data_IF_027008522570
#
_entry.id   IF_027008522570
#
_cell.length_a   1.000
_cell.length_b   1.000
_cell.length_c   1.000
_cell.angle_alpha   90.00
_cell.angle_beta   90.00
_cell.angle_gamma   90.00
#
_symmetry.space_group_name_H-M   'P 1'
#
loop_
_entity.id
_entity.type
_entity.pdbx_description
1 polymer ?
#
# COMPACT_ATOMS: atom_id res chain seq x y z
N UNK A 1 -17.42 34.03 -26.12
CA UNK A 1 -18.78 33.76 -24.76
C UNK A 1 -19.02 33.11 -23.90
N UNK A 2 -19.03 34.26 -22.90
CA UNK A 2 -19.20 33.82 -21.68
C UNK A 2 -19.99 33.47 -21.03
N UNK A 3 -20.65 32.11 -20.35
CA UNK A 3 -21.74 32.08 -19.40
C UNK A 3 -21.45 32.21 -17.80
N UNK A 4 -21.74 33.20 -17.27
CA UNK A 4 -22.12 33.40 -15.00
C UNK A 4 -23.23 33.00 -15.10
N UNK A 5 -23.71 32.93 -14.20
CA UNK A 5 -25.02 33.00 -13.20
C UNK A 5 -24.99 30.86 -12.58
N UNK A 6 -25.12 31.01 -11.49
CA UNK A 6 -25.81 31.89 -10.40
C UNK A 6 -25.70 30.88 -8.99
N UNK A 7 -25.66 31.29 -8.21
CA UNK A 7 -25.73 30.94 -6.49
C UNK A 7 -26.95 31.32 -5.82
N UNK A 8 -27.22 30.24 -6.03
CA UNK A 8 -28.55 29.97 -4.54
C UNK A 8 -28.25 28.78 -3.30
N UNK A 9 -27.54 29.77 -2.25
CA UNK A 9 -27.40 29.02 -1.09
C UNK A 9 -28.97 28.93 -0.15
N UNK A 10 -29.65 27.80 0.12
CA UNK A 10 -30.17 27.86 1.04
C UNK A 10 -29.94 27.04 2.70
N UNK A 11 -29.50 28.08 3.29
CA UNK A 11 -29.68 27.47 4.89
C UNK A 11 -30.88 27.47 5.63
N UNK A 12 -31.35 26.08 6.04
CA UNK A 12 -32.78 26.02 6.70
C UNK A 12 -32.23 25.91 8.38
N UNK A 13 -32.88 27.21 8.66
CA UNK A 13 -32.90 27.15 10.14
C UNK A 13 -33.88 27.13 10.85
N UNK A 14 -33.86 25.45 11.50
CA UNK A 14 -35.04 25.37 12.39
C UNK A 14 -35.10 25.60 13.78
N UNK A 15 -36.10 26.95 14.23
CA UNK A 15 -35.84 27.91 15.15
C UNK A 15 -37.67 27.13 16.04
N UNK A 16 -36.47 26.60 17.25
CA UNK A 16 -37.90 26.64 18.65
C UNK A 16 -38.72 26.89 18.43
N UNK A 17 -39.63 25.28 19.12
CA UNK A 17 -40.78 25.64 19.60
C UNK A 17 -40.67 25.66 20.96
N UNK A 18 -41.03 26.60 22.17
CA UNK A 18 -41.19 27.26 23.21
C UNK A 18 -42.99 26.28 23.09
N UNK A 19 -43.05 25.60 23.89
CA UNK A 19 -44.74 25.36 24.77
C UNK A 19 -44.88 24.87 26.06
N UNK A 20 -44.54 26.17 27.18
CA UNK A 20 -44.69 25.68 28.41
C UNK A 20 -46.02 25.25 28.65
N UNK A 21 -45.73 23.78 29.83
CA UNK A 21 -46.48 23.59 30.78
C UNK A 21 -45.73 23.19 32.11
N UNK A 22 -45.60 23.83 33.30
CA UNK A 22 -45.50 23.11 34.66
C UNK A 22 -44.52 21.96 35.36
N UNK A 23 -44.07 23.00 36.28
CA UNK A 23 -44.01 21.76 37.36
C UNK A 23 -42.74 21.22 37.68
N UNK A 24 -41.51 21.60 38.79
CA UNK A 24 -40.95 21.30 39.36
C UNK A 24 -39.78 21.07 39.17
N UNK A 25 -38.25 22.21 39.35
CA UNK A 25 -37.61 21.55 40.01
C UNK A 25 -36.51 20.03 40.01
N UNK A 26 -35.40 20.28 38.75
CA UNK A 26 -34.02 19.85 38.61
C UNK A 26 -32.84 20.52 37.96
N UNK A 27 -32.12 21.38 38.21
CA UNK A 27 -31.24 21.32 36.87
C UNK A 27 -30.30 20.12 36.93
N UNK A 28 -30.51 19.75 36.13
CA UNK A 28 -29.95 18.67 34.86
C UNK A 28 -29.00 19.81 33.38
N UNK A 29 -27.98 20.16 33.85
CA UNK A 29 -26.75 20.39 32.93
C UNK A 29 -27.06 20.13 31.81
N UNK A 30 -27.69 20.29 30.39
CA UNK A 30 -27.79 19.22 28.96
C UNK A 30 -26.00 20.22 28.58
N UNK A 31 -25.38 19.02 29.17
CA UNK A 31 -24.02 18.82 28.74
C UNK A 31 -24.10 19.28 26.93
N UNK A 32 -23.94 20.51 26.55
CA UNK A 32 -23.57 20.12 24.92
C UNK A 32 -22.39 19.37 24.43
N UNK A 33 -21.89 18.56 23.94
CA UNK A 33 -21.39 17.62 23.49
C UNK A 33 -20.68 18.72 22.29
N UNK A 34 -20.08 19.27 22.14
CA UNK A 34 -19.52 19.74 20.95
C UNK A 34 -18.49 18.57 20.94
N UNK A 35 -18.64 17.77 20.01
CA UNK A 35 -17.22 17.09 19.76
C UNK A 35 -16.53 18.19 19.29
N UNK A 36 -15.44 18.69 20.32
CA UNK A 36 -14.06 19.06 19.32
C UNK A 36 -13.29 18.10 18.72
N UNK A 37 -13.57 18.76 17.64
CA UNK A 37 -12.24 17.76 16.43
C UNK A 37 -10.97 17.97 17.18
N UNK A 38 -10.57 17.27 17.91
CA UNK A 38 -9.02 17.16 18.66
C UNK A 38 -8.21 17.86 17.60
N UNK A 39 -8.00 19.42 17.57
CA UNK A 39 -7.05 19.50 16.65
C UNK A 39 -5.47 18.46 16.76
N UNK A 40 -4.99 18.05 15.58
CA UNK A 40 -3.70 17.33 15.50
C UNK A 40 -2.42 18.36 16.40
N UNK A 41 -1.84 17.99 16.47
CA UNK A 41 -0.06 17.94 17.18
C UNK A 41 0.65 18.02 15.84
N UNK A 42 1.37 19.02 16.06
CA UNK A 42 2.40 19.24 14.70
C UNK A 42 3.18 18.03 14.46
N UNK A 43 3.49 17.36 15.28
CA UNK A 43 4.14 16.01 15.34
C UNK A 43 3.36 15.09 14.85
N UNK A 44 1.59 14.97 14.71
CA UNK A 44 1.06 14.14 14.25
C UNK A 44 0.47 14.53 13.09
N UNK A 45 0.36 15.70 12.64
CA UNK A 45 0.75 16.13 11.49
C UNK A 45 2.03 15.42 10.52
N UNK A 46 3.22 15.77 11.57
CA UNK A 46 4.43 15.59 10.58
C UNK A 46 4.15 13.33 10.20
N UNK A 47 3.80 13.05 11.06
CA UNK A 47 3.97 11.53 11.28
C UNK A 47 2.85 11.22 9.82
N UNK A 48 1.46 12.09 9.50
CA UNK A 48 0.77 11.42 8.49
C UNK A 48 1.72 12.30 6.95
N UNK A 49 3.08 12.55 7.12
CA UNK A 49 3.62 12.35 6.19
C UNK A 49 4.17 11.07 5.31
N UNK A 50 4.57 10.46 6.24
CA UNK A 50 5.13 8.87 5.93
C UNK A 50 4.10 8.23 4.78
N UNK A 51 5.03 7.94 3.74
CA UNK A 51 4.63 7.27 2.51
C UNK A 51 3.83 8.31 1.39
N UNK A 52 4.37 9.69 1.88
CA UNK A 52 4.14 10.84 0.61
C UNK A 52 5.27 11.08 0.28
N UNK A 53 5.34 11.79 -1.19
CA UNK A 53 6.11 12.11 -2.25
C UNK A 53 7.25 13.09 -1.07
N UNK A 54 8.86 13.45 -1.82
CA UNK A 54 9.26 13.70 -0.88
C UNK A 54 9.34 15.58 -1.14
N UNK A 55 8.92 15.86 -2.67
CA UNK A 55 8.39 17.44 -2.86
C UNK A 55 8.11 18.51 -1.78
N UNK A 56 6.80 16.89 -1.56
CA UNK A 56 5.19 17.56 -1.02
C UNK A 56 5.63 17.70 0.74
N UNK A 57 6.51 16.54 0.67
CA UNK A 57 6.47 16.93 2.54
C UNK A 57 7.82 18.06 2.94
N UNK A 58 8.88 17.91 1.87
CA UNK A 58 9.46 19.68 1.94
C UNK A 58 8.64 20.25 2.00
N UNK A 59 7.74 20.83 1.54
CA UNK A 59 7.00 22.40 0.88
C UNK A 59 6.48 21.79 2.70
N UNK A 60 5.49 21.30 3.56
CA UNK A 60 5.44 20.76 4.74
C UNK A 60 5.78 21.23 5.52
N UNK A 61 7.11 20.74 5.78
CA UNK A 61 7.89 20.38 7.06
C UNK A 61 8.25 22.23 7.30
N UNK A 62 8.36 22.59 5.99
CA UNK A 62 8.87 24.06 6.02
C UNK A 62 7.56 24.84 6.94
N UNK A 63 6.22 24.67 6.44
CA UNK A 63 4.90 25.78 7.01
C UNK A 63 5.10 24.86 8.55
N UNK A 64 5.76 23.47 9.21
CA UNK A 64 5.50 23.57 10.04
C UNK A 64 6.46 24.12 11.58
N UNK A 65 7.48 24.40 10.37
CA UNK A 65 8.80 25.46 10.91
C UNK A 65 9.91 23.85 11.19
N UNK A 66 9.79 23.34 10.97
CA UNK A 66 10.50 22.23 11.02
C UNK A 66 11.36 21.79 9.03
N UNK A 67 12.91 21.54 9.81
CA UNK A 67 13.97 20.75 8.64
C UNK A 67 13.41 19.29 8.84
N UNK A 68 13.82 18.84 7.24
CA UNK A 68 14.06 17.25 6.92
C UNK A 68 15.67 16.82 6.74
N UNK A 69 15.75 15.62 7.32
CA UNK A 69 17.08 15.11 6.64
C UNK A 69 17.05 13.75 6.27
N UNK A 70 17.60 13.73 4.96
CA UNK A 70 17.18 12.59 4.13
C UNK A 70 18.04 11.33 4.30
N UNK A 71 17.95 10.40 3.92
CA UNK A 71 18.64 8.81 4.35
C UNK A 71 17.86 8.02 3.59
N UNK A 72 18.69 7.30 2.66
CA UNK A 72 18.30 6.12 1.94
C UNK A 72 19.56 4.94 2.33
N UNK A 73 19.36 3.96 2.85
CA UNK A 73 19.86 2.87 3.20
C UNK A 73 21.17 3.18 3.15
N UNK A 74 21.71 3.76 4.81
CA UNK A 74 22.14 4.57 5.11
C UNK A 74 23.33 5.79 4.77
N UNK A 75 23.15 5.98 3.29
CA UNK A 75 23.20 7.46 3.22
C UNK A 75 22.81 8.39 3.44
N UNK A 76 23.68 9.34 3.70
CA UNK A 76 23.01 10.78 3.26
C UNK A 76 22.28 11.33 2.46
N UNK A 77 21.18 11.88 1.96
CA UNK A 77 20.53 12.90 0.74
C UNK A 77 20.23 14.28 0.58
N UNK A 78 20.25 14.49 2.69
CA UNK A 78 20.20 15.79 2.48
C UNK A 78 20.59 16.95 1.89
N UNK A 79 21.63 16.77 1.26
CA UNK A 79 22.51 18.15 0.56
C UNK A 79 21.78 18.19 -0.86
N UNK A 80 21.24 16.80 -1.34
CA UNK A 80 21.22 16.66 -3.00
C UNK A 80 19.58 16.13 -3.03
N UNK A 81 18.90 16.05 -2.18
CA UNK A 81 17.74 15.44 -2.16
C UNK A 81 16.32 16.36 -2.90
N UNK A 82 17.07 17.05 -3.63
CA UNK A 82 16.14 18.18 -4.51
C UNK A 82 16.41 17.34 -6.35
N UNK A 83 17.62 16.31 -6.52
CA UNK A 83 17.77 16.28 -7.36
C UNK A 83 17.02 14.89 -7.61
N UNK A 84 16.93 13.96 -6.66
CA UNK A 84 15.86 13.03 -6.19
C UNK A 84 14.62 12.45 -6.03
N UNK A 85 14.16 13.53 -5.18
CA UNK A 85 12.62 14.04 -4.92
C UNK A 85 11.59 13.21 -5.39
N UNK A 86 12.15 13.03 -6.78
CA UNK A 86 10.81 12.72 -7.48
C UNK A 86 10.79 10.84 -7.29
N UNK A 87 12.04 10.17 -7.44
CA UNK A 87 12.33 9.21 -7.42
C UNK A 87 11.74 8.74 -5.90
N UNK A 88 11.09 8.93 -4.77
CA UNK A 88 11.48 8.97 -3.34
C UNK A 88 10.32 9.07 -2.99
N UNK A 89 9.73 8.38 -2.12
CA UNK A 89 8.80 8.57 -1.46
C UNK A 89 9.12 8.92 0.59
N UNK A 90 8.74 9.26 1.27
CA UNK A 90 9.27 9.34 2.79
C UNK A 90 8.63 8.08 3.09
N UNK A 91 9.49 7.28 4.32
CA UNK A 91 9.54 6.45 5.13
C UNK A 91 9.37 6.53 6.45
N UNK A 92 10.38 5.84 7.21
CA UNK A 92 10.52 6.17 8.67
C UNK A 92 10.78 7.24 8.81
N UNK A 93 10.03 8.33 10.10
CA UNK A 93 10.00 9.88 10.39
C UNK A 93 10.36 9.50 11.94
N UNK A 94 11.85 10.54 12.03
CA UNK A 94 12.06 10.05 13.64
C UNK A 94 11.79 12.23 13.99
N UNK A 95 11.51 12.76 14.63
CA UNK A 95 10.91 13.93 15.23
C UNK A 95 11.97 14.33 15.79
N UNK A 96 12.57 15.55 16.41
CA UNK A 96 13.53 16.40 17.21
C UNK A 96 13.03 17.34 17.37
N UNK A 97 12.12 17.65 18.54
CA UNK A 97 11.28 18.85 18.71
C UNK A 97 12.66 19.82 18.93
N UNK A 98 13.54 19.25 19.83
CA UNK A 98 14.38 21.11 20.41
C UNK A 98 15.06 21.44 19.20
N UNK A 99 15.82 20.30 17.67
CA UNK A 99 16.41 20.84 16.69
C UNK A 99 15.31 21.24 15.71
N UNK A 100 14.18 21.02 15.95
CA UNK A 100 13.11 20.92 14.85
C UNK A 100 13.24 20.69 13.90
N UNK A 101 14.47 19.00 14.01
CA UNK A 101 14.80 18.06 12.40
C UNK A 101 13.87 16.90 12.09
N UNK A 102 13.42 16.51 11.30
CA UNK A 102 12.91 15.50 11.01
C UNK A 102 13.50 14.33 10.43
N UNK A 103 14.11 13.56 11.05
CA UNK A 103 15.20 12.15 10.19
C UNK A 103 14.49 11.45 9.14
N UNK A 104 14.11 11.30 8.15
CA UNK A 104 13.17 10.61 6.87
C UNK A 104 14.02 9.84 6.55
N UNK A 105 14.12 8.36 7.08
CA UNK A 105 14.44 7.35 5.85
C UNK A 105 13.27 7.36 4.26
N UNK A 106 13.95 7.36 3.40
CA UNK A 106 13.33 7.36 2.08
C UNK A 106 13.35 5.80 1.66
N UNK A 107 11.95 5.94 0.61
CA UNK A 107 11.54 4.79 0.21
C UNK A 107 11.46 4.93 -1.03
N UNK A 108 12.33 4.14 -2.12
CA UNK A 108 11.91 4.16 -3.57
C UNK A 108 10.59 4.25 -3.93
N UNK A 109 9.89 4.91 -4.75
CA UNK A 109 8.97 5.29 -5.12
C UNK A 109 8.46 3.51 -6.36
N UNK A 110 9.35 2.94 -6.77
CA UNK A 110 9.47 2.06 -7.82
C UNK A 110 9.19 0.88 -6.63
N UNK A 111 10.01 0.65 -5.66
CA UNK A 111 10.04 -0.34 -4.89
C UNK A 111 8.50 -0.68 -3.80
N UNK A 112 8.22 0.75 -3.86
CA UNK A 112 6.40 0.69 -3.41
C UNK A 112 5.15 0.49 -4.45
N UNK A 113 5.51 0.67 -5.61
CA UNK A 113 4.97 0.36 -6.77
C UNK A 113 4.84 -1.38 -6.39
N UNK A 114 6.32 -1.76 -6.95
CA UNK A 114 6.11 -3.35 -6.91
C UNK A 114 5.85 -4.18 -5.87
N UNK A 115 5.92 -3.60 -4.83
CA UNK A 115 4.95 -4.19 -3.49
C UNK A 115 3.62 -3.74 -4.02
N UNK A 116 3.12 -2.81 -4.49
CA UNK A 116 1.61 -2.91 -4.31
C UNK A 116 1.15 -3.23 -5.79
N UNK A 117 1.68 -3.66 -6.93
CA UNK A 117 1.20 -4.55 -7.84
C UNK A 117 1.67 -5.79 -7.33
N UNK A 118 2.39 -6.60 -6.67
CA UNK A 118 2.49 -8.12 -6.44
C UNK A 118 1.24 -8.21 -5.90
N UNK A 119 1.29 -7.18 -4.19
CA UNK A 119 -0.21 -7.34 -3.75
C UNK A 119 -1.13 -7.53 -4.46
N UNK A 120 -1.79 -6.81 -5.56
CA UNK A 120 -2.37 -6.50 -6.09
C UNK A 120 -2.65 -8.15 -7.17
N UNK A 121 -1.87 -8.76 -7.51
CA UNK A 121 -1.66 -9.86 -7.84
C UNK A 121 -2.13 -11.05 -7.09
N UNK A 122 -1.52 -11.19 -5.93
CA UNK A 122 -1.59 -11.50 -5.05
C UNK A 122 -3.13 -11.68 -4.71
N UNK A 123 -4.14 -10.96 -4.44
CA UNK A 123 -5.46 -10.84 -4.06
C UNK A 123 -6.35 -11.39 -4.94
N UNK A 124 -6.00 -11.55 -6.11
CA UNK A 124 -6.40 -12.07 -7.74
C UNK A 124 -6.15 -13.58 -8.24
N UNK A 125 -4.80 -13.83 -7.88
CA UNK A 125 -4.29 -15.01 -8.05
C UNK A 125 -3.22 -15.58 -6.91
N UNK A 126 -3.79 -16.29 -6.06
CA UNK A 126 -2.93 -17.08 -4.84
C UNK A 126 -2.01 -17.61 -5.62
N UNK A 127 -0.02 -17.22 -4.76
CA UNK A 127 0.31 -18.06 -5.29
C UNK A 127 0.13 -19.62 -4.73
N UNK A 128 -0.73 -20.26 -3.81
CA UNK A 128 -0.72 -21.75 -3.98
C UNK A 128 -1.80 -21.71 -4.65
N UNK A 129 -3.11 -21.28 -5.32
CA UNK A 129 -3.40 -21.61 -6.28
C UNK A 129 -2.84 -22.20 -7.52
N UNK A 130 -1.78 -21.24 -7.78
CA UNK A 130 -0.82 -21.14 -9.34
C UNK A 130 -0.09 -22.67 -8.77
N UNK A 131 0.58 -22.75 -7.79
CA UNK A 131 0.79 -24.17 -7.87
C UNK A 131 0.62 -25.16 -8.07
N UNK A 132 -0.68 -24.86 -7.35
CA UNK A 132 -1.31 -26.13 -7.88
C UNK A 132 -1.83 -26.19 -9.17
N UNK A 133 -2.10 -25.21 -9.58
CA UNK A 133 -1.97 -25.06 -11.74
C UNK A 133 -1.24 -25.87 -12.24
N UNK A 134 0.14 -25.61 -11.90
CA UNK A 134 1.46 -25.83 -12.53
C UNK A 134 1.61 -27.68 -12.02
N UNK A 135 1.12 -27.93 -10.68
CA UNK A 135 1.07 -29.13 -10.74
C UNK A 135 0.53 -29.91 -11.70
N UNK A 136 -1.11 -29.79 -11.54
CA UNK A 136 -1.99 -30.22 -12.78
C UNK A 136 -0.95 -30.45 -13.88
N UNK A 137 -1.38 -29.20 -14.85
CA UNK A 137 -0.69 -29.16 -15.67
C UNK A 137 0.39 -30.20 -16.00
N UNK A 138 1.36 -30.00 -15.27
CA UNK A 138 2.59 -30.93 -15.21
C UNK A 138 1.84 -32.85 -15.27
N UNK A 139 0.85 -32.73 -14.41
CA UNK A 139 0.49 -34.11 -14.36
C UNK A 139 -0.17 -34.51 -15.17
N UNK A 140 -0.86 -33.60 -16.12
CA UNK A 140 -1.79 -34.14 -17.18
C UNK A 140 -0.71 -34.60 -18.41
N UNK A 141 -0.01 -33.51 -18.41
CA UNK A 141 1.25 -33.52 -19.87
C UNK A 141 1.87 -34.68 -19.59
N UNK A 142 2.37 -35.66 -18.54
CA UNK A 142 3.24 -36.34 -18.33
C UNK A 142 2.97 -37.32 -17.10
N UNK A 143 1.91 -37.56 -17.21
CA UNK A 143 1.33 -38.44 -15.83
C UNK A 143 1.62 -38.65 -14.75
N UNK A 144 1.92 -39.73 -13.70
CA UNK A 144 2.22 -40.02 -12.78
C UNK A 144 3.19 -39.88 -12.04
N UNK A 145 4.47 -39.89 -13.60
CA UNK A 145 6.01 -39.75 -13.30
C UNK A 145 6.42 -38.54 -13.04
N UNK A 146 5.27 -37.40 -13.19
CA UNK A 146 5.92 -36.38 -12.67
C UNK A 146 5.61 -35.86 -11.32
N UNK A 147 6.60 -35.38 -10.72
CA UNK A 147 5.94 -34.50 -9.44
C UNK A 147 6.72 -33.33 -8.88
N UNK A 148 6.05 -32.45 -8.79
CA UNK A 148 6.74 -30.63 -8.56
C UNK A 148 7.00 -30.88 -7.11
N UNK A 149 8.27 -30.48 -6.90
CA UNK A 149 8.46 -30.19 -5.13
C UNK A 149 8.62 -28.89 -4.91
N UNK A 150 7.65 -27.89 -5.26
CA UNK A 150 7.44 -26.58 -5.11
C UNK A 150 7.50 -26.41 -3.15
N UNK A 151 6.96 -27.04 -2.49
CA UNK A 151 7.07 -26.99 -0.85
C UNK A 151 8.53 -26.91 -0.32
N UNK A 152 9.32 -27.68 -1.23
CA UNK A 152 10.94 -27.80 -0.68
C UNK A 152 11.74 -27.54 -1.32
N UNK A 153 11.64 -27.75 -3.07
CA UNK A 153 12.53 -27.00 -3.76
C UNK A 153 12.16 -26.17 -4.50
N UNK A 154 11.73 -25.13 -3.41
CA UNK A 154 11.10 -23.65 -4.56
C UNK A 154 12.69 -23.15 -4.86
N UNK A 155 12.50 -22.60 -5.84
CA UNK A 155 13.82 -21.53 -6.52
C UNK A 155 13.14 -20.40 -5.99
N UNK A 156 11.76 -19.97 -7.70
CA UNK A 156 11.74 -18.89 -7.47
C UNK A 156 10.50 -18.40 -7.75
N UNK A 157 9.54 -17.48 -7.00
CA UNK A 157 7.81 -17.29 -6.98
C UNK A 157 8.17 -15.98 -6.96
N UNK A 158 7.79 -15.18 -7.77
CA UNK A 158 8.07 -13.63 -8.32
C UNK A 158 6.66 -13.09 -9.49
N UNK A 159 6.51 -12.15 -9.45
CA UNK A 159 5.97 -11.04 -10.20
C UNK A 159 6.30 -11.36 -11.57
N UNK A 160 6.04 -11.92 -13.22
CA UNK A 160 6.57 -11.67 -14.27
C UNK A 160 5.49 -10.62 -14.63
N UNK A 161 4.76 -10.14 -15.00
CA UNK A 161 4.07 -8.82 -15.03
C UNK A 161 2.79 -9.13 -13.80
N UNK A 162 2.10 -7.33 -14.22
CA UNK A 162 0.70 -7.41 -13.26
C UNK A 162 0.09 -8.29 -13.00
N UNK A 163 -0.52 -9.37 -13.58
CA UNK A 163 -1.19 -10.58 -13.73
C UNK A 163 -0.87 -11.83 -14.00
N UNK A 164 0.81 -11.87 -14.04
CA UNK A 164 0.98 -13.25 -14.29
C UNK A 164 2.40 -13.46 -12.85
N UNK A 165 2.08 -14.99 -12.36
CA UNK A 165 3.36 -15.76 -11.60
C UNK A 165 4.62 -15.68 -12.87
N UNK A 166 5.55 -15.94 -12.62
CA UNK A 166 6.75 -16.54 -12.55
C UNK A 166 6.80 -17.51 -11.33
N UNK A 167 6.90 -18.81 -11.79
CA UNK A 167 7.14 -20.06 -10.60
C UNK A 167 8.19 -20.71 -11.40
N UNK A 168 9.59 -21.45 -10.13
CA UNK A 168 10.28 -22.27 -10.33
C UNK A 168 10.43 -22.93 -9.29
N UNK A 169 10.53 -24.11 -9.62
CA UNK A 169 10.63 -25.11 -8.42
C UNK A 169 11.65 -26.66 -9.15
N UNK A 170 12.35 -27.17 -8.64
CA UNK A 170 12.40 -28.64 -8.69
C UNK A 170 11.50 -29.54 -9.05
N UNK A 171 11.40 -30.72 -9.84
CA UNK A 171 10.51 -31.35 -10.30
C UNK A 171 11.61 -33.06 -10.72
N UNK A 172 10.82 -33.75 -9.98
CA UNK A 172 11.22 -35.09 -10.86
C UNK A 172 10.14 -35.63 -12.16
N UNK A 173 10.98 -36.35 -12.95
CA UNK A 173 9.93 -36.82 -14.20
C UNK A 173 10.80 -37.64 -14.85
N UNK A 174 9.88 -39.33 -14.39
CA UNK A 174 10.79 -40.41 -15.11
C UNK A 174 11.69 -40.63 -13.90
N UNK A 175 11.81 -40.36 -12.84
CA UNK A 175 13.11 -40.81 -11.76
C UNK A 175 13.78 -39.47 -11.96
N UNK A 176 14.27 -38.88 -13.14
CA UNK A 176 15.03 -37.60 -12.91
C UNK A 176 14.66 -36.52 -12.10
N UNK A 177 15.87 -35.56 -11.27
CA UNK A 177 15.61 -34.49 -11.26
C UNK A 177 15.85 -33.46 -12.32
N UNK A 178 14.56 -32.74 -12.17
CA UNK A 178 14.72 -31.67 -12.86
C UNK A 178 14.63 -30.04 -12.74
N UNK A 179 14.33 -29.14 -13.01
CA UNK A 179 13.77 -27.57 -12.56
C UNK A 179 12.14 -27.88 -13.56
N UNK A 180 11.48 -27.34 -13.16
CA UNK A 180 10.04 -27.37 -13.67
C UNK A 180 10.00 -25.28 -13.58
N UNK A 181 9.91 -24.77 -14.87
CA UNK A 181 9.85 -23.09 -14.73
C UNK A 181 8.15 -23.08 -15.48
N UNK A 182 7.41 -22.49 -14.95
CA UNK A 182 6.45 -21.80 -15.23
C UNK A 182 5.85 -20.16 -15.21
N UNK A 183 4.53 -20.18 -15.94
CA UNK A 183 4.03 -18.75 -15.99
C UNK A 183 2.79 -18.52 -15.54
N UNK A 184 1.96 -18.21 -14.56
CA UNK A 184 0.52 -18.54 -14.46
C UNK A 184 0.06 -17.10 -14.33
N UNK A 185 -0.92 -17.01 -14.92
CA UNK A 185 -2.41 -16.22 -14.81
C UNK A 185 -3.82 -16.50 -14.77
N UNK A 186 -4.75 -15.56 -14.63
CA UNK A 186 -6.06 -16.14 -14.27
C UNK A 186 -6.34 -15.35 -12.54
N UNK A 187 -7.18 -15.98 -12.60
CA UNK A 187 -7.50 -15.64 -11.09
C UNK A 187 -7.52 -17.35 -9.96
N UNK A 188 -7.48 -16.97 -8.75
CA UNK A 188 -7.37 -17.90 -8.26
C UNK A 188 -8.15 -19.35 -7.95
N UNK A 189 -9.81 -18.39 -8.56
CA UNK A 189 -10.74 -19.82 -9.33
C UNK A 189 -10.58 -20.35 -10.37
N UNK A 190 -9.78 -19.93 -11.56
CA UNK A 190 -9.37 -20.52 -12.91
C UNK A 190 -8.14 -19.77 -12.95
N UNK A 191 -7.12 -20.50 -12.29
CA UNK A 191 -5.47 -20.20 -12.80
C UNK A 191 -5.21 -21.06 -14.43
N UNK A 192 -4.20 -20.13 -14.66
CA UNK A 192 -3.90 -20.85 -16.59
C UNK A 192 -2.29 -20.52 -16.56
N UNK A 193 -1.90 -21.47 -16.86
CA UNK A 193 -0.54 -21.92 -17.09
C UNK A 193 -0.54 -21.46 -18.87
N UNK A 194 0.80 -20.34 -18.92
CA UNK A 194 1.08 -20.01 -20.06
C UNK A 194 2.36 -20.29 -20.70
N UNK A 195 3.13 -20.82 -19.98
CA UNK A 195 4.15 -21.39 -20.29
C UNK A 195 4.48 -22.49 -19.44
N UNK A 196 5.19 -23.39 -19.35
CA UNK A 196 5.57 -24.68 -18.67
C UNK A 196 6.40 -25.10 -19.96
N UNK A 197 7.85 -25.40 -18.88
CA UNK A 197 9.10 -25.78 -19.19
C UNK A 197 9.68 -26.77 -18.20
N UNK A 198 10.70 -28.03 -18.62
CA UNK A 198 11.26 -29.03 -17.50
C UNK A 198 12.26 -28.71 -18.25
N UNK A 199 13.35 -28.75 -17.35
CA UNK A 199 14.99 -29.11 -18.18
C UNK A 199 15.76 -29.93 -17.28
#
# INVERSE_FOLDING_TARGET
MRKRLLTIGLATLMAISITACGGNSKKDESKSTTTTAKKLTTEEKIKKLKGQPVDKTIKKLKQYGYKGEYSADGVDFTDFIDDFKDDYLTGKMEIDKDSKTVKIELVLASNKKAKSDEKNLESKLEKGASWTAVKHYGEDKYGKDFKLHYLKGKITESMDDKNTWFLKAECTLNGEKKTCEAKVSGSTDNPTVKSFDIY
#
